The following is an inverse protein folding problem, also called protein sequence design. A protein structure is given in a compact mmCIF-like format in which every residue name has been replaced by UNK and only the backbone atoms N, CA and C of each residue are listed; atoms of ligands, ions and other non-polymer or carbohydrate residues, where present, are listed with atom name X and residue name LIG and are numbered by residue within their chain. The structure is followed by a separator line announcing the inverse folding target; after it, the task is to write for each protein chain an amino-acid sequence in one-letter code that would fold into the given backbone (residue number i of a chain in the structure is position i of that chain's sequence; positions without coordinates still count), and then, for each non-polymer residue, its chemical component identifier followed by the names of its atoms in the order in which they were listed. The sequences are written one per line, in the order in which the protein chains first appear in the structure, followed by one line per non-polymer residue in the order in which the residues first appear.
data_IF_548622483677
#
_entry.id   IF_548622483677
#
_cell.length_a   1.000
_cell.length_b   1.000
_cell.length_c   1.000
_cell.angle_alpha   90.00
_cell.angle_beta   90.00
_cell.angle_gamma   90.00
#
_symmetry.space_group_name_H-M   'P 1'
#
loop_
_entity.id
_entity.type
_entity.pdbx_description
1 polymer ?
#
# COMPACT_ATOMS: atom_id res chain seq x y z
N UNK A 1 19.97 32.39 2.66
CA UNK A 1 18.30 31.63 2.32
C UNK A 1 18.81 30.21 3.89
N UNK A 2 17.49 30.29 4.47
CA UNK A 2 17.63 29.39 5.36
C UNK A 2 17.68 27.67 5.30
N UNK A 3 18.53 27.26 6.12
CA UNK A 3 18.83 25.81 5.87
C UNK A 3 17.15 24.87 5.35
N UNK A 4 16.58 25.39 6.36
CA UNK A 4 14.65 24.77 6.20
C UNK A 4 14.64 25.19 4.82
N UNK A 5 14.78 26.32 4.48
CA UNK A 5 14.32 26.64 3.03
C UNK A 5 15.05 25.83 1.88
N UNK A 6 16.33 25.79 1.37
CA UNK A 6 17.08 24.69 1.08
C UNK A 6 16.33 23.26 1.28
N UNK A 7 16.30 22.85 2.09
CA UNK A 7 15.80 21.28 2.52
C UNK A 7 14.40 21.23 1.75
N UNK A 8 13.51 22.16 2.19
CA UNK A 8 12.63 21.67 1.37
C UNK A 8 12.19 21.66 0.10
N UNK A 9 13.22 22.78 -0.37
CA UNK A 9 12.89 22.78 -1.85
C UNK A 9 13.72 22.06 -2.71
N UNK A 10 14.98 21.16 -2.07
CA UNK A 10 15.58 19.93 -2.27
C UNK A 10 15.02 18.56 -2.15
N UNK A 11 13.61 18.68 -0.90
CA UNK A 11 12.77 17.60 -1.25
C UNK A 11 11.81 17.57 -2.01
N UNK A 12 11.29 18.83 -2.17
CA UNK A 12 10.08 18.95 -3.37
C UNK A 12 10.71 18.54 -4.79
N UNK A 13 12.03 19.20 -4.68
CA UNK A 13 12.55 18.98 -6.10
C UNK A 13 12.66 17.75 -6.68
N UNK A 14 13.48 16.74 -5.77
CA UNK A 14 13.81 15.28 -5.65
C UNK A 14 12.35 13.89 -6.02
N UNK A 15 11.11 15.04 -4.98
CA UNK A 15 9.68 14.01 -5.39
C UNK A 15 9.07 14.75 -6.78
N UNK A 16 8.76 15.55 -7.58
CA UNK A 16 8.82 16.35 -8.46
C UNK A 16 9.87 15.08 -9.56
N UNK A 17 11.00 15.38 -9.86
CA UNK A 17 11.79 14.60 -10.70
C UNK A 17 11.49 12.76 -10.34
N UNK A 18 11.36 12.26 -9.52
CA UNK A 18 11.22 10.87 -8.76
C UNK A 18 9.75 10.69 -10.05
N UNK A 19 8.73 11.50 -9.54
CA UNK A 19 7.70 11.60 -10.56
C UNK A 19 7.23 11.40 -11.67
N UNK A 20 8.14 12.43 -12.38
CA UNK A 20 8.74 11.79 -13.54
C UNK A 20 9.62 11.06 -14.06
N UNK A 21 10.39 10.45 -13.60
CA UNK A 21 11.46 9.28 -13.53
C UNK A 21 9.93 7.85 -13.49
N UNK A 22 8.81 7.88 -12.17
CA UNK A 22 8.09 6.63 -12.72
C UNK A 22 7.13 6.77 -13.94
N UNK A 23 6.36 7.99 -14.30
CA UNK A 23 5.79 7.96 -15.35
C UNK A 23 6.45 7.69 -16.09
N UNK A 24 7.81 7.89 -16.40
CA UNK A 24 8.86 7.70 -17.48
C UNK A 24 8.21 6.14 -17.77
N UNK A 25 9.07 5.20 -16.64
CA UNK A 25 9.48 4.14 -16.38
C UNK A 25 8.06 3.26 -16.86
N UNK A 26 6.88 3.93 -16.18
CA UNK A 26 5.75 3.11 -16.99
C UNK A 26 5.45 3.28 -18.58
N UNK A 27 5.72 4.38 -18.88
CA UNK A 27 5.66 4.26 -20.24
C UNK A 27 6.52 3.42 -21.12
N UNK A 28 7.86 3.07 -20.68
CA UNK A 28 8.92 2.45 -21.31
C UNK A 28 8.66 1.01 -20.95
N UNK A 29 8.20 0.48 -19.52
CA UNK A 29 7.81 -0.71 -19.44
C UNK A 29 6.55 -1.36 -20.06
N UNK A 30 5.78 -0.64 -20.91
CA UNK A 30 4.67 -0.98 -21.83
C UNK A 30 4.73 -1.60 -23.20
N UNK A 31 6.39 -1.37 -23.75
CA UNK A 31 6.87 -2.13 -24.45
C UNK A 31 8.14 -2.90 -24.26
N UNK A 32 7.92 -4.33 -24.94
CA UNK A 32 9.92 -5.38 -24.38
C UNK A 32 10.95 -4.25 -24.85
N UNK A 33 10.88 -3.67 -25.97
CA UNK A 33 12.44 -3.27 -26.35
C UNK A 33 12.83 -1.82 -25.48
N UNK A 34 11.66 -1.20 -25.01
CA UNK A 34 12.07 -0.41 -23.52
C UNK A 34 12.09 -0.63 -22.62
N UNK A 35 11.72 -1.75 -22.15
CA UNK A 35 11.69 -2.43 -20.36
C UNK A 35 12.52 -2.57 -19.70
N UNK A 36 13.65 -2.39 -20.11
CA UNK A 36 15.20 -2.36 -19.47
C UNK A 36 15.48 -0.98 -19.51
N UNK A 37 15.34 -0.30 -20.02
CA UNK A 37 15.10 1.44 -19.82
C UNK A 37 14.46 1.73 -18.37
N UNK A 38 13.26 1.39 -18.96
CA UNK A 38 12.04 1.91 -18.09
C UNK A 38 12.33 0.87 -16.41
N UNK A 39 12.84 -0.23 -16.10
CA UNK A 39 13.27 -0.61 -14.91
C UNK A 39 14.13 0.38 -14.37
N UNK A 40 15.48 0.65 -15.04
CA UNK A 40 16.79 1.72 -14.60
C UNK A 40 16.25 3.35 -13.96
N UNK A 41 14.96 3.71 -14.90
CA UNK A 41 14.34 5.31 -14.81
C UNK A 41 13.47 5.02 -13.86
N UNK A 42 13.03 3.77 -13.68
CA UNK A 42 12.17 3.48 -12.04
C UNK A 42 12.88 3.22 -10.62
N UNK A 43 13.80 2.87 -11.02
CA UNK A 43 14.99 2.71 -9.57
C UNK A 43 15.78 3.98 -9.16
N UNK A 44 16.02 4.66 -10.72
CA UNK A 44 16.54 6.15 -10.29
C UNK A 44 15.62 7.05 -9.28
N UNK A 45 14.13 7.51 -9.99
CA UNK A 45 13.37 7.53 -9.31
C UNK A 45 12.79 7.08 -8.03
N UNK A 46 12.76 5.64 -7.95
CA UNK A 46 12.87 5.50 -6.06
C UNK A 46 13.92 5.91 -5.32
N UNK A 47 15.58 5.62 -6.03
CA UNK A 47 16.41 6.60 -5.09
C UNK A 47 15.79 7.69 -4.66
N UNK A 48 16.02 8.36 -5.81
CA UNK A 48 15.86 10.04 -5.74
C UNK A 48 14.51 10.48 -4.77
N UNK A 49 13.42 9.65 -4.79
CA UNK A 49 12.04 9.35 -3.74
C UNK A 49 12.57 8.95 -2.16
N UNK A 50 13.50 8.33 -1.99
CA UNK A 50 13.92 7.93 -0.91
C UNK A 50 14.90 8.76 -0.58
N UNK A 51 15.80 9.48 -1.17
CA UNK A 51 16.98 10.53 -0.64
C UNK A 51 16.05 11.89 -0.11
N UNK A 52 14.84 11.97 -1.21
CA UNK A 52 13.76 13.04 -0.62
C UNK A 52 13.28 13.55 0.21
N UNK A 53 12.80 11.84 0.75
CA UNK A 53 12.35 11.82 1.87
C UNK A 53 13.52 12.05 3.33
N UNK A 54 14.40 11.42 3.30
CA UNK A 54 15.35 11.66 3.71
C UNK A 54 16.18 12.48 4.17
N UNK A 55 15.57 13.89 3.36
CA UNK A 55 16.26 15.37 3.31
C UNK A 55 15.08 16.06 4.22
N UNK A 56 13.99 16.08 4.82
CA UNK A 56 13.00 16.02 4.96
C UNK A 56 13.24 16.30 6.40
N UNK A 57 13.57 17.98 6.98
CA UNK A 57 14.17 18.27 8.32
C UNK A 57 12.89 18.08 8.90
N UNK A 58 11.62 17.60 8.94
CA UNK A 58 10.74 17.13 10.25
C UNK A 58 11.25 15.61 10.85
N UNK A 59 12.45 14.86 10.18
CA UNK A 59 12.89 13.77 10.90
C UNK A 59 13.94 14.02 11.98
N UNK A 60 13.47 13.62 12.92
CA UNK A 60 14.39 13.78 14.36
C UNK A 60 15.06 12.87 14.48
N UNK A 61 14.60 11.33 13.99
CA UNK A 61 15.14 10.38 14.85
C UNK A 61 15.49 9.13 12.98
N UNK A 62 16.41 8.99 12.68
CA UNK A 62 17.01 8.19 11.39
C UNK A 62 17.07 6.30 12.33
N UNK A 63 17.24 6.19 13.16
CA UNK A 63 17.84 5.14 13.72
C UNK A 63 16.66 4.05 13.28
N UNK A 64 15.43 4.27 13.25
CA UNK A 64 14.26 3.50 13.12
C UNK A 64 14.03 3.62 11.89
N UNK A 65 14.21 4.30 10.96
CA UNK A 65 14.58 4.31 9.05
C UNK A 65 15.27 3.64 8.97
N UNK A 66 16.61 3.45 9.63
CA UNK A 66 17.47 2.90 8.98
C UNK A 66 17.37 1.39 9.47
N UNK A 67 17.11 0.40 10.65
CA UNK A 67 16.36 -0.23 11.07
C UNK A 67 15.36 -1.06 10.13
N UNK A 68 14.06 -0.05 9.87
CA UNK A 68 13.04 -0.58 9.07
C UNK A 68 13.55 -1.21 7.68
N UNK A 69 14.74 -0.26 6.79
CA UNK A 69 15.27 -0.07 5.40
C UNK A 69 16.64 -1.61 5.44
N UNK A 70 16.79 -2.54 6.34
CA UNK A 70 17.56 -2.79 7.04
C UNK A 70 16.97 -4.64 6.72
N UNK A 71 15.87 -4.39 7.82
CA UNK A 71 15.01 -5.53 8.04
C UNK A 71 14.61 -5.72 6.27
N UNK A 72 13.44 -4.57 5.82
CA UNK A 72 12.95 -4.85 4.55
C UNK A 72 14.22 -5.37 3.43
N UNK A 73 15.67 -4.70 3.88
CA UNK A 73 16.37 -5.27 2.34
C UNK A 73 16.61 -6.58 2.54
N UNK A 74 16.55 -7.08 4.13
CA UNK A 74 17.05 -8.14 4.76
C UNK A 74 15.99 -9.65 4.02
N UNK A 75 14.93 -9.20 4.03
CA UNK A 75 13.37 -9.90 3.83
C UNK A 75 13.51 -10.02 2.22
N UNK A 76 13.27 -8.64 1.36
CA UNK A 76 13.24 -8.58 0.40
C UNK A 76 13.99 -8.72 -0.84
N UNK A 77 15.43 -9.08 -0.01
CA UNK A 77 16.44 -9.17 -1.46
C UNK A 77 16.15 -10.69 -2.35
N UNK A 78 16.29 -11.68 -0.80
CA UNK A 78 15.88 -13.29 -1.15
C UNK A 78 14.65 -13.26 -2.15
N UNK A 79 13.28 -12.40 -1.98
CA UNK A 79 12.55 -12.62 -2.75
C UNK A 79 12.76 -11.67 -4.37
N UNK A 80 13.29 -10.96 -4.44
CA UNK A 80 14.13 -10.53 -5.73
C UNK A 80 15.02 -10.98 -6.04
N UNK A 81 15.56 -11.76 -5.77
CA UNK A 81 16.94 -12.37 -6.41
C UNK A 81 16.34 -14.17 -6.43
N UNK A 82 16.29 -14.55 -5.82
CA UNK A 82 16.20 -16.06 -5.60
C UNK A 82 14.81 -16.60 -6.17
N UNK A 83 13.23 -16.06 -6.10
CA UNK A 83 12.69 -16.57 -6.47
C UNK A 83 12.54 -16.67 -8.51
N UNK A 84 12.42 -17.74 -8.45
CA UNK A 84 12.28 -17.85 -10.40
C UNK A 84 11.35 -17.10 -11.05
N UNK A 85 11.49 -16.81 -12.41
CA UNK A 85 10.44 -15.97 -13.25
C UNK A 85 9.41 -16.57 -13.13
N UNK A 86 8.45 -17.80 -13.12
CA UNK A 86 7.72 -18.62 -13.24
C UNK A 86 6.60 -18.15 -12.08
N UNK A 87 7.35 -17.30 -10.67
CA UNK A 87 7.15 -17.38 -9.23
C UNK A 87 6.21 -15.83 -9.61
N UNK A 88 6.57 -14.99 -10.19
CA UNK A 88 6.56 -13.52 -10.58
C UNK A 88 4.62 -12.74 -9.97
N UNK A 89 4.04 -13.88 -10.18
CA UNK A 89 2.89 -13.63 -9.86
C UNK A 89 2.69 -13.24 -8.42
N UNK A 90 3.28 -14.03 -7.83
CA UNK A 90 3.19 -14.47 -6.15
C UNK A 90 4.18 -13.51 -5.18
N UNK A 91 5.27 -13.26 -5.95
CA UNK A 91 6.28 -12.34 -5.59
C UNK A 91 5.66 -10.73 -5.45
N UNK A 92 4.86 -10.69 -6.76
CA UNK A 92 4.06 -9.54 -6.91
C UNK A 92 2.52 -9.52 -5.44
N UNK A 93 1.98 -10.13 -5.50
CA UNK A 93 1.15 -10.34 -5.18
C UNK A 93 1.76 -9.80 -3.55
N UNK A 94 2.93 -10.97 -2.78
CA UNK A 94 3.47 -10.64 -1.63
C UNK A 94 3.87 -8.87 -1.39
N UNK A 95 4.81 -8.92 -2.54
CA UNK A 95 5.02 -7.00 -2.42
C UNK A 95 4.02 -6.17 -1.94
N UNK A 96 3.34 -6.12 -3.37
CA UNK A 96 1.83 -4.91 -2.95
C UNK A 96 1.35 -5.51 -1.71
N UNK A 97 0.99 -6.37 -0.98
CA UNK A 97 0.53 -6.68 0.38
C UNK A 97 1.50 -5.73 1.24
N UNK A 98 2.74 -6.21 1.45
CA UNK A 98 3.03 -5.03 2.48
C UNK A 98 3.20 -3.85 1.57
N UNK A 99 3.37 -3.63 0.52
CA UNK A 99 3.03 -1.77 0.43
C UNK A 99 1.70 -1.23 1.11
N UNK A 100 0.20 -2.25 0.44
CA UNK A 100 -0.62 -1.60 0.88
C UNK A 100 -0.47 -1.63 2.62
N UNK A 101 0.19 -2.48 3.49
CA UNK A 101 0.45 -2.30 4.80
C UNK A 101 1.28 -1.17 5.03
N UNK A 102 2.08 -0.90 4.84
CA UNK A 102 3.10 0.02 4.50
C UNK A 102 1.94 1.72 4.84
N UNK A 103 1.33 1.57 3.37
CA UNK A 103 0.57 2.49 3.49
C UNK A 103 -1.10 2.80 4.21
N UNK A 104 -1.23 1.65 4.94
CA UNK A 104 -1.98 2.08 6.02
C UNK A 104 -1.68 2.17 7.26
N UNK A 105 -0.62 1.82 7.78
CA UNK A 105 0.34 2.20 8.54
C UNK A 105 0.57 3.59 8.75
N UNK A 106 0.82 4.54 7.57
CA UNK A 106 1.24 5.80 7.65
C UNK A 106 -0.02 6.53 8.36
N UNK A 107 -1.62 5.94 7.42
CA UNK A 107 -2.63 6.73 7.56
C UNK A 107 -2.90 6.31 9.10
N UNK A 108 -2.25 5.36 9.88
CA UNK A 108 -3.00 5.16 11.33
C UNK A 108 -1.79 5.72 12.08
N UNK A 109 -0.77 5.66 11.88
CA UNK A 109 0.05 6.83 12.27
C UNK A 109 -0.25 8.15 12.61
N UNK A 110 -0.33 9.07 11.40
CA UNK A 110 -1.04 10.58 11.55
C UNK A 110 -2.34 10.22 12.19
N UNK A 111 -3.82 9.40 12.06
CA UNK A 111 -4.25 9.49 12.53
C UNK A 111 -4.17 9.75 14.27
N UNK A 112 -3.14 8.66 15.10
CA UNK A 112 -3.69 8.71 16.11
C UNK A 112 -2.73 9.57 16.71
N UNK A 113 -1.71 10.40 16.28
CA UNK A 113 -0.84 11.05 16.18
C UNK A 113 -1.79 12.83 15.95
N UNK A 114 -2.58 12.89 15.27
CA UNK A 114 -3.11 14.51 15.49
C UNK A 114 -4.79 14.32 15.90
N UNK A 115 -5.53 13.03 15.67
CA UNK A 115 -6.85 12.99 16.24
C UNK A 115 -7.65 13.61 17.15
N UNK A 116 -6.48 14.13 18.68
CA UNK A 116 -7.32 15.08 19.28
C UNK A 116 -6.91 16.53 19.36
N UNK A 117 -5.32 17.32 18.61
CA UNK A 117 -5.62 18.38 18.14
C UNK A 117 -6.57 19.02 17.20
N UNK A 118 -7.78 18.46 16.30
CA UNK A 118 -8.37 18.62 15.19
C UNK A 118 -7.76 18.52 14.18
N UNK A 119 -8.20 17.66 13.33
CA UNK A 119 -8.30 17.70 12.45
C UNK A 119 -8.87 17.88 11.10
N UNK A 120 -8.46 18.40 9.78
CA UNK A 120 -9.63 19.10 8.62
C UNK A 120 -10.06 18.04 8.18
N UNK A 121 -11.26 17.94 7.72
CA UNK A 121 -11.98 17.26 7.07
C UNK A 121 -11.56 16.53 6.01
N UNK A 122 -10.70 17.05 4.96
CA UNK A 122 -10.07 16.64 3.92
C UNK A 122 -8.95 15.88 4.16
N UNK A 123 -8.12 15.80 5.34
CA UNK A 123 -7.22 15.35 6.11
C UNK A 123 -7.64 14.03 6.59
N UNK A 124 -8.76 13.84 6.96
CA UNK A 124 -9.52 12.51 7.48
C UNK A 124 -10.20 11.90 6.87
N UNK A 125 -10.94 12.46 5.54
CA UNK A 125 -11.09 11.62 4.44
C UNK A 125 -9.93 10.67 4.19
N UNK A 126 -8.31 11.54 3.65
CA UNK A 126 -7.70 11.08 3.24
C UNK A 126 -7.21 9.79 3.59
N UNK A 127 -7.03 10.12 5.09
CA UNK A 127 -6.50 8.71 6.24
C UNK A 127 -7.43 7.79 6.16
N UNK A 128 -9.21 7.73 5.57
CA UNK A 128 -9.88 7.00 5.93
C UNK A 128 -9.80 5.82 4.86
N UNK A 129 -9.58 6.85 3.80
CA UNK A 129 -9.81 6.06 2.54
C UNK A 129 -8.36 4.96 2.63
N UNK A 130 -7.23 6.05 2.72
CA UNK A 130 -5.87 5.29 2.66
C UNK A 130 -5.69 3.90 3.89
N UNK A 131 -6.69 4.22 4.93
CA UNK A 131 -6.28 2.73 5.78
C UNK A 131 -7.64 1.67 5.29
N UNK A 132 -8.74 2.37 4.60
CA UNK A 132 -9.59 1.03 4.19
C UNK A 132 -9.19 0.43 3.11
N UNK A 133 -8.39 1.25 1.49
CA UNK A 133 -7.58 0.51 0.25
C UNK A 133 -6.84 -0.38 1.32
N UNK A 134 -5.73 0.20 1.71
CA UNK A 134 -4.06 -0.15 2.34
C UNK A 134 -4.57 -1.57 3.36
N UNK A 135 -5.48 -1.81 4.26
CA UNK A 135 -5.80 -2.62 4.74
C UNK A 135 -6.52 -3.96 4.09
N UNK A 136 -7.22 -3.67 3.36
CA UNK A 136 -8.03 -4.43 2.26
C UNK A 136 -7.22 -4.96 1.59
N UNK A 137 -6.10 -4.27 1.07
CA UNK A 137 -4.77 -4.59 -0.27
C UNK A 137 -4.21 -5.55 0.45
N UNK A 138 -3.52 -5.62 2.02
CA UNK A 138 -2.94 -6.21 2.79
C UNK A 138 -3.19 -7.26 2.93
N UNK A 139 -4.36 -7.55 2.92
CA UNK A 139 -5.51 -8.80 3.26
C UNK A 139 -5.73 -9.62 2.04
N UNK A 140 -5.93 -9.08 1.07
CA UNK A 140 -6.24 -9.44 -0.38
C UNK A 140 -5.19 -9.96 -1.03
N UNK A 141 -4.07 -9.33 -1.22
CA UNK A 141 -2.68 -9.85 -1.76
C UNK A 141 -2.16 -10.89 -1.03
N UNK A 142 -2.26 -10.93 0.42
CA UNK A 142 -1.79 -12.22 1.20
C UNK A 142 -2.59 -13.26 1.02
N UNK A 143 -4.29 -13.06 0.73
CA UNK A 143 -5.20 -14.50 0.07
C UNK A 143 -4.36 -15.04 -1.04
N UNK A 144 -4.36 -14.04 -2.36
CA UNK A 144 -3.85 -14.25 -3.43
C UNK A 144 -2.47 -15.11 -2.97
N UNK A 145 -1.39 -14.53 -2.31
CA UNK A 145 -0.65 -15.12 -2.58
C UNK A 145 -0.83 -16.50 -2.10
N UNK A 146 -1.17 -16.86 -0.99
CA UNK A 146 -1.51 -18.09 -0.59
C UNK A 146 -1.97 -18.77 -1.38
N UNK A 147 -3.02 -18.32 -2.32
CA UNK A 147 -3.76 -19.13 -3.27
C UNK A 147 -3.09 -19.29 -4.52
N UNK A 148 -1.96 -18.49 -4.72
CA UNK A 148 -0.70 -18.77 -5.38
C UNK A 148 0.22 -20.04 -5.51
N UNK A 149 0.18 -20.26 -4.10
CA UNK A 149 1.57 -21.16 -3.44
C UNK A 149 0.86 -22.08 -3.03
N UNK A 150 -0.13 -22.35 -2.98
CA UNK A 150 -1.27 -24.05 -2.85
C UNK A 150 -0.94 -23.87 -0.91
N UNK A 151 -1.03 -22.99 -0.51
CA UNK A 151 -1.02 -22.58 0.73
C UNK A 151 -2.64 -22.48 1.27
N UNK A 152 -3.20 -22.24 0.93
CA UNK A 152 -4.50 -22.18 0.64
C UNK A 152 -5.43 -22.50 -0.32
N UNK A 153 -6.73 -23.10 -0.52
CA UNK A 153 -7.40 -23.95 -1.65
C UNK A 153 -7.51 -23.03 -2.56
N UNK A 154 -7.06 -23.14 -3.93
CA UNK A 154 -7.12 -22.70 -5.02
C UNK A 154 -8.52 -22.81 -5.62
N UNK A 155 -9.41 -23.79 -4.88
CA UNK A 155 -10.52 -23.40 -5.40
C UNK A 155 -11.28 -22.23 -4.88
N UNK A 156 -12.39 -22.08 -6.08
CA UNK A 156 -13.26 -21.04 -4.65
C UNK A 156 -14.20 -21.43 -4.10
N UNK A 157 -13.93 -20.72 -2.77
CA UNK A 157 -14.97 -21.08 -1.83
C UNK A 157 -16.22 -19.82 -1.69
N UNK A 158 -17.16 -20.60 -1.85
CA UNK A 158 -18.62 -19.57 -2.51
C UNK A 158 -19.23 -19.77 -0.86
N UNK A 159 -20.13 -19.11 -0.70
CA UNK A 159 -21.48 -19.18 0.27
C UNK A 159 -21.97 -18.15 0.16
N UNK A 160 -23.30 -18.66 0.40
CA UNK A 160 -24.80 -18.10 0.50
C UNK A 160 -24.73 -16.51 0.47
N UNK A 161 -25.31 -15.94 0.05
CA UNK A 161 -25.30 -14.62 -0.35
C UNK A 161 -23.85 -13.54 0.21
N UNK A 162 -22.91 -14.23 -0.67
CA UNK A 162 -21.30 -13.27 -0.39
C UNK A 162 -21.56 -11.98 -0.56
N UNK A 163 -21.89 -11.92 -2.05
CA UNK A 163 -22.20 -10.50 -2.50
C UNK A 163 -22.64 -9.15 -1.51
N UNK A 164 -23.74 -9.94 -0.35
CA UNK A 164 -24.77 -8.83 0.16
C UNK A 164 -23.68 -8.97 1.70
N UNK A 165 -23.07 -9.89 1.94
CA UNK A 165 -22.24 -9.49 3.07
C UNK A 165 -21.28 -8.86 2.68
N UNK A 166 -20.19 -9.12 1.84
CA UNK A 166 -19.15 -8.40 1.44
C UNK A 166 -19.33 -6.88 1.25
N UNK A 167 -20.31 -6.60 0.30
CA UNK A 167 -21.18 -5.09 -0.28
C UNK A 167 -21.50 -4.24 1.38
N UNK A 168 -21.69 -5.08 2.19
CA UNK A 168 -22.42 -4.92 3.12
C UNK A 168 -21.14 -4.31 3.98
N UNK A 169 -20.09 -5.26 4.41
CA UNK A 169 -19.31 -4.72 5.22
C UNK A 169 -18.78 -3.89 4.63
N UNK A 170 -18.08 -3.74 3.59
CA UNK A 170 -17.52 -2.21 2.54
C UNK A 170 -18.49 -1.23 3.05
N UNK A 171 -19.54 -1.38 2.55
CA UNK A 171 -20.59 0.02 3.06
C UNK A 171 -20.65 0.57 4.80
N UNK A 172 -20.49 -0.86 5.37
CA UNK A 172 -20.25 -0.63 6.82
C UNK A 172 -18.73 0.32 7.05
N UNK A 173 -17.79 -0.06 6.56
CA UNK A 173 -16.59 0.48 6.96
C UNK A 173 -16.52 1.65 6.24
N UNK A 174 -17.12 2.24 5.36
CA UNK A 174 -17.21 3.59 4.84
C UNK A 174 -17.82 4.25 5.09
N UNK A 175 -19.09 3.92 5.74
CA UNK A 175 -19.72 4.28 7.16
C UNK A 175 -18.94 4.45 8.49
N UNK A 176 -18.34 4.11 8.67
CA UNK A 176 -17.58 4.28 10.00
C UNK A 176 -16.47 5.20 9.66
N UNK A 177 -15.83 5.16 8.28
CA UNK A 177 -14.82 6.16 7.67
C UNK A 177 -15.74 7.61 7.56
N UNK A 178 -16.76 7.60 7.02
CA UNK A 178 -17.34 8.77 7.11
C UNK A 178 -17.63 9.83 8.53
N UNK A 179 -18.19 8.25 9.31
CA UNK A 179 -18.37 9.27 10.73
C UNK A 179 -17.13 9.37 11.49
N UNK A 180 -15.96 8.55 11.38
CA UNK A 180 -14.50 9.37 11.85
C UNK A 180 -14.36 10.89 11.18
N UNK A 181 -14.96 10.88 9.74
CA UNK A 181 -14.65 13.01 9.11
C UNK A 181 -15.41 13.46 9.72
N UNK A 182 -16.70 13.46 10.00
CA UNK A 182 -17.21 13.77 11.23
C UNK A 182 -16.92 13.93 12.34
N UNK A 183 -16.93 12.97 13.05
CA UNK A 183 -16.08 13.12 14.62
C UNK A 183 -14.52 12.60 14.75
N UNK A 184 -13.83 13.15 14.31
CA UNK A 184 -12.36 12.59 14.22
C UNK A 184 -12.03 12.41 15.73
N UNK A 185 -12.40 12.95 16.61
CA UNK A 185 -12.19 12.55 18.37
C UNK A 185 -12.86 11.35 18.77
N UNK A 186 -13.20 10.40 17.99
CA UNK A 186 -13.82 8.87 18.35
C UNK A 186 -12.94 7.82 18.01
N UNK A 187 -12.01 7.47 19.02
CA UNK A 187 -10.79 6.54 18.52
C UNK A 187 -10.99 5.33 18.65
N UNK A 188 -12.07 4.86 19.03
CA UNK A 188 -12.73 3.71 19.25
C UNK A 188 -13.19 3.03 18.31
N UNK A 189 -13.65 3.73 16.65
CA UNK A 189 -14.02 3.70 15.91
C UNK A 189 -12.87 3.40 14.76
N UNK A 190 -12.01 3.21 15.07
CA UNK A 190 -10.55 3.30 14.02
C UNK A 190 -10.24 2.18 14.12
N UNK A 191 -9.67 1.34 15.20
CA UNK A 191 -9.60 0.01 15.13
C UNK A 191 -11.23 -0.80 14.56
N UNK A 192 -12.10 -0.80 14.57
CA UNK A 192 -13.32 -1.48 13.74
C UNK A 192 -13.10 -0.83 12.25
N UNK A 193 -12.89 0.28 11.74
CA UNK A 193 -12.53 0.32 10.70
C UNK A 193 -11.61 -0.47 9.69
N UNK A 194 -10.23 -0.71 11.00
CA UNK A 194 -9.04 -1.36 10.24
C UNK A 194 -9.37 -2.78 10.13
N UNK A 195 -10.50 -3.61 11.37
CA UNK A 195 -11.06 -4.86 11.16
C UNK A 195 -11.60 -4.88 10.19
N UNK A 196 -12.64 -4.40 10.17
CA UNK A 196 -13.77 -4.22 8.84
C UNK A 196 -13.03 -4.46 7.43
N UNK A 197 -12.20 -3.51 7.49
CA UNK A 197 -11.03 -3.43 6.06
C UNK A 197 -10.43 -4.93 5.63
N UNK A 198 -9.80 -5.10 6.80
CA UNK A 198 -8.87 -6.48 6.98
C UNK A 198 -10.02 -7.72 6.61
N UNK A 199 -10.81 -7.73 7.52
CA UNK A 199 -11.80 -8.48 7.12
C UNK A 199 -12.40 -8.67 5.15
N UNK A 200 -12.81 -7.62 4.95
CA UNK A 200 -13.07 -7.29 3.90
C UNK A 200 -12.53 -7.69 2.73
N UNK A 201 -10.90 -7.68 2.66
CA UNK A 201 -9.72 -8.00 1.76
C UNK A 201 -10.03 -9.38 2.17
N UNK A 202 -9.80 -10.25 2.73
CA UNK A 202 -9.94 -11.71 3.30
C UNK A 202 -11.19 -12.01 2.40
N UNK A 203 -12.62 -11.50 2.35
CA UNK A 203 -13.72 -11.96 1.88
C UNK A 203 -13.78 -11.90 0.62
N UNK A 204 -13.50 -10.52 0.15
CA UNK A 204 -13.17 -10.11 -1.33
C UNK A 204 -12.60 -11.42 -2.16
N UNK A 205 -11.34 -12.01 -1.85
CA UNK A 205 -10.66 -12.83 -2.65
C UNK A 205 -10.77 -14.32 -2.33
N UNK A 206 -11.52 -14.55 -1.08
CA UNK A 206 -12.33 -15.72 -1.35
C UNK A 206 -13.00 -16.43 -2.40
N UNK A 207 -13.52 -16.17 -2.57
CA UNK A 207 -14.75 -16.70 -4.11
C UNK A 207 -13.87 -16.99 -4.91
N UNK A 208 -12.46 -16.56 -5.58
CA UNK A 208 -12.21 -16.09 -7.11
C UNK A 208 -11.05 -17.46 -6.63
N UNK A 209 -11.28 -18.26 -8.04
CA UNK A 209 -9.78 -19.19 -7.98
C UNK A 209 -8.46 -18.85 -8.42
N UNK A 210 -7.79 -19.83 -7.81
CA UNK A 210 -6.29 -19.62 -8.04
C UNK A 210 -6.07 -18.94 -9.15
N UNK A 211 -6.73 -19.69 -10.68
CA UNK A 211 -6.32 -19.02 -11.49
C UNK A 211 -6.29 -17.91 -12.43
N UNK A 212 -7.36 -17.32 -11.45
CA UNK A 212 -7.59 -15.59 -11.57
C UNK A 212 -6.73 -15.03 -10.70
N UNK A 213 -6.04 -15.04 -10.05
CA UNK A 213 -5.27 -14.53 -9.14
C UNK A 213 -4.27 -13.18 -9.92
N UNK A 214 -3.74 -13.70 -10.94
CA UNK A 214 -2.96 -12.49 -11.53
C UNK A 214 -3.84 -11.64 -12.02
N UNK A 215 -5.35 -11.55 -12.52
CA UNK A 215 -6.14 -10.51 -12.69
C UNK A 215 -6.37 -9.88 -11.61
N UNK A 216 -6.52 -10.56 -10.65
CA UNK A 216 -6.92 -9.77 -8.82
C UNK A 216 -6.02 -8.97 -8.78
N UNK A 217 -4.75 -9.68 -8.49
CA UNK A 217 -3.23 -8.78 -7.74
C UNK A 217 -3.69 -7.45 -8.76
N UNK A 218 -3.91 -7.50 -9.96
CA UNK A 218 -3.76 -6.22 -11.57
C UNK A 218 -4.82 -5.07 -10.73
N UNK A 219 -6.01 -5.80 -10.64
CA UNK A 219 -7.18 -5.22 -10.05
C UNK A 219 -6.62 -4.27 -8.43
N UNK A 220 -6.46 -5.12 -7.56
CA UNK A 220 -6.00 -4.55 -6.52
C UNK A 220 -4.71 -3.28 -6.44
N UNK A 221 -4.00 -3.54 -7.38
CA UNK A 221 -2.36 -3.02 -7.73
C UNK A 221 -3.13 -1.33 -8.43
N UNK A 222 -4.58 -1.16 -9.08
CA UNK A 222 -5.01 -0.31 -9.47
C UNK A 222 -5.55 0.80 -8.55
N UNK A 223 -5.66 0.09 -7.08
CA UNK A 223 -6.08 1.24 -6.00
C UNK A 223 -5.03 1.73 -5.70
#
# INVERSE_FOLDING_TARGET
MNEQVINTVLTQASYLIAAACFILALIWLSAPTTARRGVKVGEVGMVLAIVGALLNWEIIEYKWILVALFIGTVAGLPLALWMPMTAVPQRTALSHSFGGLAAALVGTAEYYLNYKQGMSGFTMTAIAIECILGYLTFTGSLMAFGKLQDILPTRPITYKNQNIYNLSLLGAAVLVGVILVLRPATPVLFPLLIAMSLAFGVLLILPIGGADMPTVISLLNSY
#
